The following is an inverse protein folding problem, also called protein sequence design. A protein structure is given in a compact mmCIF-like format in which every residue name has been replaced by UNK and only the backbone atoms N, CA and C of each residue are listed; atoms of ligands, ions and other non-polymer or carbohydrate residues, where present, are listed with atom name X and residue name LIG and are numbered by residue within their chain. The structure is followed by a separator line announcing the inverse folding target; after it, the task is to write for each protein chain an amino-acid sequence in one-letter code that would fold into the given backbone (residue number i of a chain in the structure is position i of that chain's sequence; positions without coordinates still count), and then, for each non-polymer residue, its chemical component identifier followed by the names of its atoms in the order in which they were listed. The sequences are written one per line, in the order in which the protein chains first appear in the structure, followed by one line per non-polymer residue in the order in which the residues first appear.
data_IF_000388604618
#
_entry.id   IF_000388604618
#
_cell.length_a   1.000
_cell.length_b   1.000
_cell.length_c   1.000
_cell.angle_alpha   90.00
_cell.angle_beta   90.00
_cell.angle_gamma   90.00
#
_symmetry.space_group_name_H-M   'P 1'
#
loop_
_entity.id
_entity.type
_entity.pdbx_description
1 polymer ?
#
# COMPACT_ATOMS: atom_id res chain seq x y z
N UNK A 1 -50.49 5.97 16.95
CA UNK A 1 -51.60 5.65 17.33
C UNK A 1 -52.62 6.05 15.69
N UNK A 2 -53.61 5.64 15.84
CA UNK A 2 -54.44 4.40 16.27
C UNK A 2 -53.86 3.09 15.53
N UNK A 3 -54.05 1.74 16.36
CA UNK A 3 -53.34 0.48 15.45
C UNK A 3 -54.83 -0.94 14.40
N UNK A 4 -53.80 -1.33 14.19
CA UNK A 4 -55.16 -2.81 14.43
C UNK A 4 -54.31 -3.95 14.37
N UNK A 5 -54.65 -5.08 15.03
CA UNK A 5 -54.27 -6.20 15.74
C UNK A 5 -55.06 -7.38 14.54
N UNK A 6 -54.91 -8.50 14.63
CA UNK A 6 -53.47 -9.53 15.13
C UNK A 6 -53.98 -10.46 13.75
N UNK A 7 -53.29 -11.67 14.27
CA UNK A 7 -53.33 -13.62 14.17
C UNK A 7 -52.90 -14.38 13.45
N UNK A 8 -51.87 -15.41 14.47
CA UNK A 8 -51.00 -15.89 14.07
C UNK A 8 -51.53 -17.90 14.11
N UNK A 9 -50.92 -18.22 12.40
CA UNK A 9 -51.14 -19.44 12.32
C UNK A 9 -49.59 -20.06 12.39
N UNK A 10 -49.42 -21.17 13.08
CA UNK A 10 -49.54 -23.06 13.19
C UNK A 10 -48.47 -23.61 12.07
N UNK A 11 -47.56 -24.05 12.44
CA UNK A 11 -47.31 -25.68 12.13
C UNK A 11 -48.04 -26.78 12.12
N UNK A 12 -47.53 -27.85 11.53
CA UNK A 12 -47.78 -28.88 11.63
C UNK A 12 -46.70 -29.85 10.96
N UNK A 13 -46.43 -31.35 11.13
CA UNK A 13 -45.91 -32.13 11.70
C UNK A 13 -44.69 -33.12 11.75
N UNK A 14 -44.69 -33.87 12.55
CA UNK A 14 -43.28 -34.76 12.58
C UNK A 14 -43.27 -36.00 11.87
N UNK A 15 -42.15 -36.92 11.85
CA UNK A 15 -41.81 -38.01 11.80
C UNK A 15 -42.32 -39.25 10.73
N UNK A 16 -41.17 -40.05 10.49
CA UNK A 16 -40.02 -40.80 10.95
C UNK A 16 -38.88 -41.82 9.83
N UNK A 17 -38.12 -42.21 10.72
CA UNK A 17 -37.53 -43.24 10.09
C UNK A 17 -36.24 -43.30 10.78
N UNK A 18 -35.36 -44.74 10.68
CA UNK A 18 -34.26 -45.71 11.17
C UNK A 18 -33.22 -45.68 9.85
N UNK A 19 -32.03 -45.40 10.35
CA UNK A 19 -31.33 -47.22 10.18
C UNK A 19 -29.71 -46.38 10.00
N UNK A 20 -29.00 -47.34 10.18
CA UNK A 20 -27.46 -47.42 10.53
C UNK A 20 -26.87 -47.59 8.92
N UNK A 21 -25.73 -46.81 8.91
CA UNK A 21 -24.22 -47.60 8.22
C UNK A 21 -23.07 -46.51 7.58
N UNK A 22 -22.07 -46.89 8.31
CA UNK A 22 -21.11 -47.24 7.56
C UNK A 22 -19.80 -46.15 6.49
N UNK A 23 -19.31 -45.98 6.62
CA UNK A 23 -17.73 -45.94 6.22
C UNK A 23 -16.67 -44.66 6.36
N UNK A 24 -15.88 -45.19 7.07
CA UNK A 24 -14.58 -44.40 6.84
C UNK A 24 -14.17 -43.83 5.38
N UNK A 25 -12.82 -43.41 5.34
CA UNK A 25 -11.80 -42.47 6.23
C UNK A 25 -11.76 -41.39 5.49
N UNK A 26 -10.92 -40.10 5.96
CA UNK A 26 -10.05 -39.19 5.76
C UNK A 26 -9.64 -38.06 6.68
N UNK A 27 -7.82 -38.56 6.52
CA UNK A 27 -6.79 -38.14 6.68
C UNK A 27 -6.87 -36.91 6.64
N UNK A 28 -6.97 -36.32 8.17
CA UNK A 28 -6.58 -34.52 8.40
C UNK A 28 -4.97 -34.23 8.91
N UNK A 29 -4.06 -33.90 7.77
CA UNK A 29 -2.95 -32.91 7.72
C UNK A 29 -3.49 -32.09 8.03
N UNK A 30 -2.37 -31.65 8.80
CA UNK A 30 -2.29 -30.29 9.56
C UNK A 30 -1.01 -29.78 9.31
N UNK A 31 -1.87 -28.48 8.38
CA UNK A 31 -0.80 -27.40 7.28
C UNK A 31 -0.16 -26.57 8.77
N UNK A 32 1.02 -27.29 9.18
CA UNK A 32 2.01 -26.02 9.73
C UNK A 32 3.02 -25.19 8.47
N UNK A 33 2.12 -23.98 8.23
CA UNK A 33 3.26 -23.50 7.07
C UNK A 33 3.94 -22.47 8.21
N UNK A 34 4.99 -22.91 8.46
CA UNK A 34 6.48 -22.28 9.07
C UNK A 34 7.27 -22.41 7.26
N UNK A 35 7.42 -21.15 6.97
CA UNK A 35 8.06 -20.65 5.59
C UNK A 35 9.52 -21.07 5.62
N UNK A 36 9.49 -22.76 5.77
CA UNK A 36 10.66 -23.31 5.00
C UNK A 36 11.42 -22.84 3.55
N UNK A 37 12.04 -23.01 2.74
CA UNK A 37 11.82 -22.34 1.23
C UNK A 37 12.10 -24.30 0.85
N UNK A 38 11.14 -23.90 -0.06
CA UNK A 38 10.80 -25.41 -0.56
C UNK A 38 12.29 -26.49 -1.25
N UNK A 39 13.16 -25.53 -2.02
CA UNK A 39 14.25 -25.74 -1.71
C UNK A 39 14.96 -27.03 -0.47
N UNK A 40 14.98 -26.75 0.51
CA UNK A 40 15.25 -27.51 1.75
C UNK A 40 14.33 -29.17 1.41
N UNK A 41 13.45 -28.81 1.22
CA UNK A 41 12.70 -29.73 1.22
C UNK A 41 12.91 -30.73 -0.04
N UNK A 42 13.11 -30.26 -1.13
CA UNK A 42 13.66 -30.92 -2.04
C UNK A 42 15.02 -31.85 -1.65
N UNK A 43 16.04 -30.99 -1.07
CA UNK A 43 17.12 -31.40 -0.98
C UNK A 43 17.08 -32.36 -0.29
N UNK A 44 16.20 -32.11 0.44
CA UNK A 44 16.27 -33.78 1.66
C UNK A 44 15.28 -34.85 1.23
N UNK A 45 14.29 -34.65 0.25
CA UNK A 45 13.93 -35.74 -0.63
C UNK A 45 15.04 -36.37 -1.52
N UNK A 46 16.09 -35.71 -2.10
CA UNK A 46 17.03 -36.32 -3.17
C UNK A 46 18.29 -36.93 -2.04
N UNK A 47 18.24 -36.19 -0.88
CA UNK A 47 19.47 -36.81 0.00
C UNK A 47 19.12 -38.43 0.99
N UNK A 48 17.97 -38.21 0.69
CA UNK A 48 17.10 -39.20 1.70
C UNK A 48 16.78 -40.40 0.16
N UNK A 49 16.83 -40.21 -1.11
CA UNK A 49 17.08 -41.24 -1.69
C UNK A 49 18.19 -41.99 -2.08
N UNK A 50 19.43 -40.74 -2.07
CA UNK A 50 20.60 -41.51 -2.29
C UNK A 50 20.96 -42.47 -1.51
N UNK A 51 20.59 -42.41 -0.02
CA UNK A 51 21.06 -43.44 0.96
C UNK A 51 20.35 -44.36 0.69
N UNK A 52 19.41 -44.20 0.28
CA UNK A 52 18.34 -45.63 0.17
C UNK A 52 18.87 -46.72 -1.10
N UNK A 53 19.71 -46.51 -2.06
CA UNK A 53 20.44 -47.07 -3.05
C UNK A 53 21.96 -47.61 -2.55
N UNK A 54 22.25 -47.09 -1.52
CA UNK A 54 23.72 -47.61 -0.83
C UNK A 54 23.80 -49.03 0.21
N UNK A 55 22.62 -49.02 0.50
CA UNK A 55 22.35 -50.28 1.71
C UNK A 55 21.34 -51.51 1.03
N UNK A 56 21.61 -52.13 0.22
CA UNK A 56 21.04 -53.61 0.08
C UNK A 56 22.10 -54.34 -1.10
N UNK A 57 22.63 -55.03 -0.75
CA UNK A 57 22.83 -56.40 -1.92
C UNK A 57 21.88 -56.98 -2.53
N UNK A 58 21.07 -57.58 -3.56
CA UNK A 58 20.29 -58.47 -4.00
C UNK A 58 21.00 -59.16 -5.71
N UNK A 59 20.74 -60.44 -5.64
CA UNK A 59 21.26 -60.95 -6.24
C UNK A 59 20.16 -60.75 -7.85
N UNK A 60 20.90 -61.65 -8.59
CA UNK A 60 20.90 -61.35 -10.30
C UNK A 60 19.44 -61.60 -10.66
N UNK A 61 18.77 -61.00 -11.28
CA UNK A 61 17.53 -60.98 -11.75
C UNK A 61 17.51 -60.18 -13.35
N UNK A 62 17.44 -60.87 -15.00
CA UNK A 62 17.69 -60.09 -15.85
C UNK A 62 16.79 -59.48 -16.67
N UNK A 63 16.29 -58.82 -15.90
CA UNK A 63 14.80 -58.32 -16.76
C UNK A 63 14.55 -56.78 -15.72
N UNK A 64 14.99 -56.46 -14.97
CA UNK A 64 14.78 -55.52 -14.06
C UNK A 64 15.32 -53.63 -14.27
N UNK A 65 16.31 -54.09 -15.27
CA UNK A 65 17.09 -52.65 -15.77
C UNK A 65 16.26 -51.63 -16.81
N UNK A 66 15.80 -52.52 -17.74
CA UNK A 66 15.16 -51.59 -18.75
C UNK A 66 13.75 -50.38 -17.90
N UNK A 67 12.78 -51.20 -17.12
CA UNK A 67 12.16 -51.13 -16.55
C UNK A 67 12.05 -50.00 -15.33
N UNK A 68 13.45 -49.68 -14.64
CA UNK A 68 14.23 -48.99 -13.83
C UNK A 68 14.82 -47.82 -14.59
N UNK A 69 15.31 -48.11 -15.65
CA UNK A 69 16.28 -46.97 -16.70
C UNK A 69 14.56 -45.59 -17.40
N UNK A 70 13.72 -46.70 -17.31
CA UNK A 70 12.17 -46.04 -18.04
C UNK A 70 11.67 -45.16 -16.46
N UNK A 71 12.10 -45.97 -15.64
CA UNK A 71 11.30 -45.11 -14.59
C UNK A 71 12.17 -43.83 -13.77
N UNK A 72 12.93 -43.64 -13.86
CA UNK A 72 14.49 -43.04 -13.18
C UNK A 72 14.10 -41.65 -14.55
N UNK A 73 13.71 -42.14 -16.07
CA UNK A 73 13.51 -40.71 -16.55
C UNK A 73 12.53 -40.06 -16.92
N UNK A 74 11.66 -41.14 -16.42
CA UNK A 74 10.51 -40.07 -16.38
C UNK A 74 10.43 -39.24 -14.35
N UNK A 75 11.04 -39.28 -13.81
CA UNK A 75 11.41 -38.94 -12.53
C UNK A 75 11.97 -37.79 -12.87
N UNK A 76 12.99 -37.65 -13.78
CA UNK A 76 13.71 -36.78 -14.10
C UNK A 76 13.29 -35.93 -14.68
N UNK A 77 12.30 -36.29 -16.18
CA UNK A 77 11.20 -35.48 -16.87
C UNK A 77 10.70 -34.83 -15.79
N UNK A 78 9.55 -35.49 -14.96
CA UNK A 78 8.90 -35.00 -14.00
C UNK A 78 9.73 -33.64 -13.17
N UNK A 79 10.83 -33.76 -12.22
CA UNK A 79 11.50 -33.00 -11.62
C UNK A 79 12.03 -31.86 -12.38
N UNK A 80 12.48 -32.00 -13.64
CA UNK A 80 12.71 -31.15 -15.02
C UNK A 80 11.16 -30.11 -15.19
N UNK A 81 10.35 -30.58 -15.20
CA UNK A 81 8.54 -30.21 -15.19
C UNK A 81 8.27 -29.36 -14.44
N UNK A 82 8.65 -29.39 -13.45
CA UNK A 82 8.46 -28.79 -11.97
C UNK A 82 9.49 -27.74 -11.87
N UNK A 83 10.39 -27.91 -11.47
CA UNK A 83 11.60 -27.26 -12.11
C UNK A 83 11.40 -25.32 -13.37
N UNK A 84 10.61 -26.05 -14.76
CA UNK A 84 10.29 -25.64 -15.20
C UNK A 84 9.08 -24.95 -14.83
N UNK A 85 7.66 -25.18 -14.07
CA UNK A 85 6.77 -24.77 -13.54
C UNK A 85 7.32 -23.58 -12.74
N UNK A 86 8.13 -23.82 -11.99
CA UNK A 86 8.47 -23.58 -10.79
C UNK A 86 9.08 -21.77 -11.05
N UNK A 87 9.93 -22.27 -12.69
CA UNK A 87 11.21 -21.15 -13.05
C UNK A 87 9.82 -19.61 -13.67
N UNK A 88 8.44 -20.80 -13.87
CA UNK A 88 7.35 -19.65 -15.19
C UNK A 88 6.30 -19.34 -14.09
N UNK A 89 6.26 -19.84 -12.80
CA UNK A 89 5.45 -19.09 -11.49
C UNK A 89 6.32 -17.81 -11.04
N UNK A 90 7.16 -17.37 -11.15
CA UNK A 90 8.05 -15.98 -11.08
C UNK A 90 7.80 -15.53 -12.29
N UNK A 91 6.40 -14.75 -11.95
CA UNK A 91 6.38 -13.77 -12.93
C UNK A 91 7.45 -12.39 -12.40
N UNK A 92 7.97 -11.20 -13.52
CA UNK A 92 8.79 -10.60 -12.73
C UNK A 92 8.37 -10.03 -11.47
N UNK A 93 9.32 -9.66 -10.67
CA UNK A 93 9.47 -9.73 -9.27
C UNK A 93 8.80 -8.40 -8.77
N UNK A 94 7.66 -7.77 -8.69
CA UNK A 94 6.75 -6.56 -9.01
C UNK A 94 7.88 -6.08 -7.91
N UNK A 95 8.79 -5.10 -7.38
CA UNK A 95 8.95 -4.43 -6.39
C UNK A 95 8.41 -3.73 -4.86
N UNK A 96 8.04 -4.54 -4.29
CA UNK A 96 6.75 -3.96 -3.51
C UNK A 96 7.44 -2.96 -2.40
N UNK A 97 7.22 -1.83 -2.81
CA UNK A 97 7.48 -0.39 -2.15
C UNK A 97 6.52 0.28 -0.93
N UNK A 98 5.40 -0.29 -1.44
CA UNK A 98 4.83 0.08 -0.14
C UNK A 98 4.06 -1.47 0.81
N UNK A 99 4.26 -1.35 2.20
CA UNK A 99 3.71 -2.10 2.68
C UNK A 99 1.74 -1.74 3.04
N UNK A 100 1.19 -2.88 3.06
CA UNK A 100 -0.52 -2.45 3.33
C UNK A 100 -1.11 -1.50 2.68
N UNK A 101 -1.65 -0.27 3.51
CA UNK A 101 -2.59 0.72 2.39
C UNK A 101 -2.33 1.98 3.48
N UNK A 102 -1.63 2.24 4.32
CA UNK A 102 -1.09 3.78 4.76
C UNK A 102 0.14 4.16 4.76
N UNK A 103 0.34 4.94 4.59
CA UNK A 103 1.63 5.76 4.73
C UNK A 103 1.61 7.18 4.78
N UNK A 104 2.47 8.10 5.53
CA UNK A 104 2.05 9.33 5.60
C UNK A 104 3.82 9.74 4.99
N UNK A 105 3.43 11.35 4.64
CA UNK A 105 4.50 12.60 4.24
C UNK A 105 5.25 13.08 5.15
N UNK A 106 6.05 12.65 5.67
CA UNK A 106 7.47 13.43 6.54
C UNK A 106 8.23 14.52 5.65
N UNK A 107 7.15 15.52 5.44
CA UNK A 107 7.85 17.07 5.57
C UNK A 107 8.22 18.13 6.39
N UNK A 108 9.78 18.44 5.96
CA UNK A 108 10.41 19.21 6.72
C UNK A 108 10.52 20.84 6.75
N UNK A 109 9.83 21.28 5.81
CA UNK A 109 10.14 22.47 5.68
C UNK A 109 9.46 23.78 7.20
N UNK A 110 10.32 22.79 8.27
CA UNK A 110 9.66 23.36 9.69
C UNK A 110 11.45 23.81 10.54
N UNK A 111 11.45 24.60 11.51
CA UNK A 111 13.00 24.29 12.05
C UNK A 111 12.27 24.40 13.59
N UNK A 112 10.71 23.68 14.07
CA UNK A 112 10.21 23.46 15.25
C UNK A 112 9.97 22.19 15.81
N UNK A 113 10.38 21.34 14.43
CA UNK A 113 9.78 19.79 14.41
C UNK A 113 10.65 19.00 15.46
N UNK A 114 10.01 17.67 16.01
CA UNK A 114 11.46 16.93 16.86
C UNK A 114 12.38 16.32 15.85
N UNK A 115 13.64 15.88 16.52
CA UNK A 115 14.39 15.49 15.60
C UNK A 115 14.33 14.03 15.34
N UNK A 116 14.91 13.35 13.71
CA UNK A 116 14.23 12.17 13.38
C UNK A 116 14.18 10.94 14.34
N UNK A 117 15.29 10.25 15.29
CA UNK A 117 14.96 9.52 16.40
C UNK A 117 13.89 9.68 17.29
N UNK A 118 13.33 11.02 17.67
CA UNK A 118 11.74 11.13 17.69
C UNK A 118 10.96 10.50 17.05
N UNK A 119 10.92 11.26 15.90
CA UNK A 119 9.98 11.02 14.65
C UNK A 119 9.86 9.36 14.70
N UNK A 120 10.66 8.71 14.86
CA UNK A 120 10.75 7.13 14.07
C UNK A 120 10.01 6.25 15.37
N UNK A 121 10.20 7.06 16.68
CA UNK A 121 9.70 6.54 17.77
C UNK A 121 8.24 7.09 17.66
N UNK A 122 7.64 7.83 17.44
CA UNK A 122 6.65 8.58 16.88
C UNK A 122 5.67 7.37 15.79
N UNK A 123 6.48 7.56 14.89
CA UNK A 123 5.87 6.60 14.00
C UNK A 123 5.27 4.89 14.16
N UNK A 124 6.70 4.07 14.54
CA UNK A 124 6.18 2.97 15.24
C UNK A 124 5.56 2.72 16.47
N UNK A 125 4.83 3.87 17.23
CA UNK A 125 4.00 4.29 18.21
C UNK A 125 2.68 4.21 17.31
N UNK A 126 2.89 4.95 16.49
CA UNK A 126 1.57 4.97 15.23
C UNK A 126 1.21 3.90 15.02
N UNK A 127 1.90 3.07 14.80
CA UNK A 127 2.26 1.67 13.20
C UNK A 127 2.18 2.35 11.93
N UNK A 128 2.62 3.35 11.99
CA UNK A 128 2.96 3.89 10.66
C UNK A 128 4.26 2.74 9.77
N UNK A 129 4.19 2.18 8.44
CA UNK A 129 5.04 1.40 8.16
C UNK A 129 5.99 2.34 6.82
N UNK A 130 4.70 3.01 6.04
CA UNK A 130 5.67 3.42 5.06
C UNK A 130 5.87 5.11 5.55
N UNK A 131 6.81 5.81 4.86
CA UNK A 131 7.66 6.90 5.12
C UNK A 131 7.68 8.10 3.67
N UNK A 132 6.90 8.81 3.11
CA UNK A 132 7.56 9.36 2.06
C UNK A 132 8.52 10.83 2.93
N UNK A 133 9.73 11.05 2.43
CA UNK A 133 10.82 12.37 2.73
C UNK A 133 10.74 12.79 1.34
N UNK A 134 10.99 14.13 1.29
CA UNK A 134 11.35 14.96 0.24
C UNK A 134 12.38 15.17 -0.46
N UNK A 135 13.71 14.42 0.27
CA UNK A 135 14.97 14.78 0.22
C UNK A 135 15.93 13.38 0.87
N UNK A 136 16.90 13.70 0.72
CA UNK A 136 17.88 12.63 1.40
C UNK A 136 18.52 12.80 2.19
N UNK A 137 17.66 13.86 3.68
CA UNK A 137 18.93 13.98 4.66
C UNK A 137 19.05 12.77 5.53
N UNK A 138 20.30 12.76 5.60
CA UNK A 138 21.56 11.79 6.40
C UNK A 138 21.26 11.46 7.50
N UNK A 139 20.80 12.47 8.36
CA UNK A 139 19.71 12.62 10.05
C UNK A 139 18.89 11.66 9.83
N UNK A 140 18.21 11.72 8.96
CA UNK A 140 16.88 11.22 8.55
C UNK A 140 17.06 9.87 8.37
N UNK A 141 17.90 9.34 7.29
CA UNK A 141 18.48 7.73 7.04
C UNK A 141 19.00 7.05 8.35
N UNK A 142 20.11 7.68 8.97
CA UNK A 142 20.69 7.06 10.17
C UNK A 142 20.15 6.55 10.84
N UNK A 143 18.65 7.85 11.27
CA UNK A 143 17.49 7.61 12.20
C UNK A 143 16.61 6.54 12.03
N UNK A 144 16.25 6.31 10.79
CA UNK A 144 15.61 5.05 10.30
C UNK A 144 16.54 3.84 10.31
N UNK A 145 17.90 3.89 10.51
CA UNK A 145 18.62 2.88 11.00
C UNK A 145 18.01 1.46 11.85
N UNK A 146 17.32 0.21 11.17
CA UNK A 146 17.05 -0.68 11.71
C UNK A 146 15.39 -0.78 12.78
N UNK A 147 14.89 0.69 12.23
CA UNK A 147 13.91 0.71 12.33
C UNK A 147 12.60 -0.11 11.68
N UNK A 148 12.64 -0.70 10.77
CA UNK A 148 11.72 -1.44 10.34
C UNK A 148 10.70 -1.07 9.38
N UNK A 149 11.09 0.61 9.52
CA UNK A 149 10.01 1.51 8.79
C UNK A 149 10.78 1.58 6.87
N UNK A 150 9.74 1.43 6.31
CA UNK A 150 9.78 1.50 4.88
C UNK A 150 9.51 3.09 4.20
N UNK A 151 10.68 3.32 3.24
CA UNK A 151 11.02 4.78 3.41
C UNK A 151 11.38 5.37 1.58
N UNK A 152 10.80 5.88 1.32
CA UNK A 152 10.60 6.92 -0.16
C UNK A 152 11.66 7.71 0.24
N UNK A 153 12.78 7.82 -0.49
CA UNK A 153 13.13 9.14 -0.41
C UNK A 153 12.99 9.91 -1.82
N UNK A 154 13.06 11.10 -1.70
CA UNK A 154 12.73 11.95 -3.38
C UNK A 154 14.36 12.54 -3.59
N UNK A 155 14.23 12.59 -4.83
CA UNK A 155 15.51 13.46 -5.60
C UNK A 155 14.41 15.18 -5.82
N UNK A 156 15.13 16.25 -5.31
CA UNK A 156 14.27 17.45 -5.41
C UNK A 156 14.33 17.71 -6.97
N UNK A 157 13.09 18.47 -7.06
CA UNK A 157 13.33 18.85 -8.61
C UNK A 157 14.52 20.07 -9.14
N UNK A 158 14.91 20.50 -8.10
CA UNK A 158 16.29 21.50 -8.74
C UNK A 158 17.24 20.45 -9.32
N UNK A 159 17.62 18.74 -8.44
CA UNK A 159 18.42 18.16 -9.48
C UNK A 159 17.64 17.13 -10.70
N UNK A 160 17.09 17.52 -11.10
CA UNK A 160 16.41 16.65 -12.40
C UNK A 160 16.69 17.24 -13.73
N UNK A 161 17.24 18.34 -14.26
CA UNK A 161 17.81 18.37 -15.20
C UNK A 161 19.13 18.34 -15.37
N UNK A 162 20.06 18.61 -14.22
CA UNK A 162 21.23 17.68 -14.36
C UNK A 162 21.38 15.95 -14.40
N UNK A 163 20.61 15.62 -13.41
CA UNK A 163 20.70 14.27 -13.16
C UNK A 163 20.48 13.97 -14.90
N UNK A 164 19.36 14.83 -15.40
CA UNK A 164 18.50 14.36 -17.00
C UNK A 164 20.05 14.19 -17.99
N UNK A 165 20.72 14.69 -17.57
CA UNK A 165 22.01 14.87 -18.90
C UNK A 165 23.15 13.98 -18.37
N UNK A 166 23.04 13.87 -17.64
CA UNK A 166 24.59 12.63 -16.82
C UNK A 166 24.07 11.66 -16.29
N UNK A 167 24.04 10.16 -16.52
CA UNK A 167 24.16 9.23 -15.92
C UNK A 167 24.76 9.40 -14.13
N UNK A 168 26.15 9.63 -14.71
CA UNK A 168 27.54 9.44 -13.29
C UNK A 168 26.68 10.63 -12.39
N UNK A 169 26.25 11.37 -12.97
CA UNK A 169 25.51 11.95 -11.55
C UNK A 169 24.12 11.32 -10.50
N UNK A 170 23.32 10.36 -11.16
CA UNK A 170 22.23 9.67 -10.72
C UNK A 170 23.23 8.66 -9.80
N UNK A 171 24.38 8.49 -10.58
CA UNK A 171 25.37 6.95 -9.95
C UNK A 171 25.87 7.56 -8.58
N UNK A 172 26.79 8.89 -8.91
CA UNK A 172 27.49 9.81 -7.08
C UNK A 172 25.87 10.09 -6.35
N UNK A 173 24.87 10.40 -6.58
CA UNK A 173 23.58 10.48 -5.71
C UNK A 173 23.59 9.21 -5.23
N UNK A 174 23.08 8.45 -5.86
CA UNK A 174 22.87 6.92 -5.55
C UNK A 174 24.01 6.35 -4.37
N UNK A 175 25.44 6.64 -4.94
CA UNK A 175 26.27 5.94 -4.26
C UNK A 175 26.57 7.25 -2.23
N UNK A 176 26.40 8.34 -2.53
CA UNK A 176 26.15 9.17 -1.54
C UNK A 176 25.00 9.09 -0.70
N UNK A 177 23.79 8.73 -0.46
CA UNK A 177 22.49 8.83 -0.38
C UNK A 177 21.67 7.32 -0.49
N UNK A 178 22.20 6.38 -0.82
CA UNK A 178 21.47 5.05 -1.13
C UNK A 178 22.31 4.18 -0.34
N UNK A 179 23.26 3.66 -1.41
CA UNK A 179 23.77 2.26 -0.91
C UNK A 179 24.56 2.14 -0.17
N UNK A 180 24.72 3.58 0.83
CA UNK A 180 25.90 2.99 2.65
C UNK A 180 24.67 2.79 3.44
N UNK A 181 23.21 3.19 3.18
CA UNK A 181 22.27 3.44 4.21
C UNK A 181 21.86 1.63 4.38
N UNK A 182 21.89 0.58 2.98
CA UNK A 182 21.30 -0.38 2.75
C UNK A 182 22.31 -1.04 3.76
N UNK A 183 21.66 -2.63 4.22
CA UNK A 183 20.09 -2.95 3.78
C UNK A 183 19.55 -2.23 5.53
N UNK A 184 20.47 -1.69 6.01
CA UNK A 184 19.94 -1.42 7.56
C UNK A 184 18.75 -0.11 7.67
N UNK A 185 18.80 0.83 6.68
CA UNK A 185 17.77 1.41 6.39
C UNK A 185 16.72 1.28 5.06
N UNK A 186 15.53 0.71 5.26
CA UNK A 186 14.90 0.42 4.14
C UNK A 186 13.94 1.17 3.63
N UNK A 187 15.17 1.69 2.58
CA UNK A 187 14.95 2.47 1.13
C UNK A 187 14.22 1.79 0.17
N UNK A 188 12.85 1.81 0.01
CA UNK A 188 12.34 1.27 -1.04
C UNK A 188 12.14 1.76 -2.30
N UNK A 189 11.98 2.90 -2.03
CA UNK A 189 11.40 3.90 -3.44
C UNK A 189 12.39 4.78 -3.56
N UNK A 190 11.87 5.32 -5.12
CA UNK A 190 13.29 6.80 -5.03
C UNK A 190 12.32 7.64 -6.31
N UNK A 191 11.65 8.82 -5.31
CA UNK A 191 10.87 9.67 -6.26
C UNK A 191 11.21 10.35 -6.85
N UNK A 192 11.63 10.52 -8.02
CA UNK A 192 12.24 11.75 -9.18
C UNK A 192 11.11 12.87 -9.28
N UNK A 193 11.98 13.93 -8.91
CA UNK A 193 11.00 15.28 -8.78
C UNK A 193 9.36 15.14 -7.96
N UNK A 194 8.81 16.12 -7.89
CA UNK A 194 7.77 16.21 -7.43
C UNK A 194 6.73 17.40 -8.28
N UNK A 195 5.68 16.93 -8.94
CA UNK A 195 4.73 17.41 -9.50
C UNK A 195 5.52 18.65 -10.70
N UNK A 196 6.38 17.72 -11.23
CA UNK A 196 7.22 18.67 -11.88
C UNK A 196 6.11 18.90 -13.41
N UNK A 197 5.26 18.20 -14.08
CA UNK A 197 4.57 17.90 -15.14
C UNK A 197 3.25 18.86 -14.99
N UNK A 198 2.60 19.32 -13.76
CA UNK A 198 1.97 19.85 -13.61
C UNK A 198 2.08 21.75 -12.97
N UNK A 199 3.83 21.71 -12.51
CA UNK A 199 4.55 23.11 -13.16
C UNK A 199 4.21 23.77 -14.09
N UNK A 200 5.12 24.79 -14.40
CA UNK A 200 5.24 26.04 -15.46
C UNK A 200 6.45 25.79 -16.08
N UNK A 201 7.67 25.08 -15.16
CA UNK A 201 8.94 25.03 -15.91
C UNK A 201 9.14 24.07 -16.90
N UNK A 202 9.10 24.44 -18.31
CA UNK A 202 9.24 23.56 -19.44
C UNK A 202 10.52 22.64 -19.25
N UNK A 203 11.54 23.29 -18.58
CA UNK A 203 12.76 23.18 -18.62
C UNK A 203 13.28 21.55 -17.89
N UNK A 204 12.41 21.26 -16.74
CA UNK A 204 12.03 20.12 -15.76
C UNK A 204 11.34 19.71 -16.70
N UNK A 205 9.98 19.94 -17.59
CA UNK A 205 9.82 19.08 -17.48
C UNK A 205 10.07 17.80 -18.95
N UNK A 206 11.12 18.45 -19.92
CA UNK A 206 12.01 17.82 -21.12
C UNK A 206 12.85 17.28 -20.37
N UNK A 207 13.50 17.53 -18.79
CA UNK A 207 14.52 16.69 -18.74
C UNK A 207 13.88 15.21 -17.64
N UNK A 208 12.58 15.18 -17.48
CA UNK A 208 11.88 14.65 -16.65
C UNK A 208 12.46 12.76 -16.98
N UNK A 209 12.05 12.47 -17.97
CA UNK A 209 12.25 11.29 -18.49
C UNK A 209 13.29 11.04 -18.22
N UNK A 210 14.84 11.82 -18.92
CA UNK A 210 15.91 11.36 -18.96
C UNK A 210 16.45 11.73 -17.74
N UNK A 211 15.92 12.18 -16.14
CA UNK A 211 16.70 11.58 -14.86
C UNK A 211 16.24 10.17 -14.54
N UNK A 212 14.97 9.97 -14.61
CA UNK A 212 14.07 8.75 -13.81
C UNK A 212 14.65 7.41 -14.56
N UNK A 213 15.02 7.68 -16.37
CA UNK A 213 16.23 7.02 -16.53
C UNK A 213 16.93 6.93 -16.26
N UNK A 214 17.85 7.45 -16.18
CA UNK A 214 19.42 7.47 -15.13
C UNK A 214 19.09 6.83 -13.54
N UNK A 215 18.70 7.34 -13.30
CA UNK A 215 18.40 6.71 -11.99
C UNK A 215 17.93 5.29 -11.74
N UNK A 216 17.01 5.27 -12.58
CA UNK A 216 16.70 3.66 -12.94
C UNK A 216 18.32 2.37 -13.46
N UNK A 217 18.51 3.03 -14.52
CA UNK A 217 20.15 2.86 -15.08
C UNK A 217 21.09 2.58 -14.04
N UNK A 218 20.92 3.72 -13.44
CA UNK A 218 22.59 3.68 -12.13
C UNK A 218 22.00 2.54 -11.01
N UNK A 219 20.67 2.01 -10.44
CA UNK A 219 20.15 1.31 -9.75
C UNK A 219 20.20 0.04 -10.24
N UNK A 220 20.83 0.07 -11.87
CA UNK A 220 20.42 -1.18 -12.32
C UNK A 220 22.18 -1.86 -12.27
N UNK A 221 22.99 -0.84 -12.77
CA UNK A 221 24.19 -0.94 -12.34
C UNK A 221 24.88 -1.36 -11.07
N UNK A 222 24.12 -0.82 -10.11
CA UNK A 222 24.15 -1.52 -8.30
C UNK A 222 23.23 -2.55 -7.87
N UNK A 223 22.83 -3.01 -9.10
CA UNK A 223 22.13 -4.78 -8.80
C UNK A 223 20.56 -4.20 -7.67
N UNK A 224 20.34 -2.93 -7.70
CA UNK A 224 19.10 -2.41 -6.77
C UNK A 224 17.98 -2.61 -7.29
N UNK A 225 17.79 -2.29 -9.15
CA UNK A 225 16.14 -2.23 -9.28
C UNK A 225 15.24 -3.42 -8.38
N UNK A 226 15.94 -4.42 -8.35
CA UNK A 226 14.94 -5.85 -7.53
C UNK A 226 14.11 -5.46 -6.24
N UNK A 227 15.21 -4.08 -5.58
CA UNK A 227 14.74 -3.73 -4.82
C UNK A 227 14.19 -2.26 -4.08
N UNK A 228 14.59 -1.46 -5.19
CA UNK A 228 14.25 -0.27 -5.15
C UNK A 228 13.05 0.49 -6.56
N UNK A 229 12.11 0.47 -5.84
CA UNK A 229 11.34 1.41 -7.16
C UNK A 229 11.41 2.90 -7.56
N UNK A 230 11.81 3.11 -9.03
CA UNK A 230 11.50 4.55 -9.36
C UNK A 230 10.23 5.03 -9.77
N UNK A 231 10.01 5.76 -9.51
CA UNK A 231 8.55 7.25 -9.56
C UNK A 231 8.41 8.29 -9.73
N UNK A 232 7.52 8.92 -10.21
CA UNK A 232 7.41 10.03 -9.82
C UNK A 232 6.12 10.84 -9.78
N UNK A 233 6.05 11.49 -8.75
CA UNK A 233 4.63 11.82 -8.68
C UNK A 233 4.19 13.27 -8.88
N UNK A 234 2.70 13.26 -9.26
CA UNK A 234 1.94 14.17 -10.24
C UNK A 234 0.71 14.89 -9.67
N UNK A 235 0.59 15.79 -9.79
CA UNK A 235 -0.27 16.86 -9.44
C UNK A 235 -1.68 16.51 -9.95
N UNK A 236 -2.67 16.73 -9.79
CA UNK A 236 -3.92 16.49 -10.87
C UNK A 236 -3.95 17.68 -11.67
N UNK A 237 -3.23 18.48 -11.72
CA UNK A 237 -2.63 19.34 -13.09
C UNK A 237 -2.46 18.90 -14.11
N UNK A 238 -1.77 17.64 -14.24
CA UNK A 238 -1.74 16.83 -15.64
C UNK A 238 -2.61 16.57 -16.54
N UNK A 239 -3.81 16.88 -15.41
CA UNK A 239 -5.58 16.40 -16.53
C UNK A 239 -6.04 17.20 -16.79
N UNK A 240 -6.84 17.46 -17.56
CA UNK A 240 -7.46 18.26 -19.10
C UNK A 240 -8.98 18.36 -17.95
N UNK A 241 -9.50 17.51 -17.62
CA UNK A 241 -10.50 17.21 -17.21
C UNK A 241 -10.74 15.80 -16.21
N UNK A 242 -11.77 16.16 -14.95
CA UNK A 242 -11.63 15.16 -13.71
C UNK A 242 -12.85 14.58 -13.46
N UNK A 243 -14.19 15.36 -14.02
CA UNK A 243 -15.64 15.33 -13.86
C UNK A 243 -16.21 15.36 -15.39
N UNK A 244 -16.99 14.16 -15.05
CA UNK A 244 -17.25 12.91 -13.80
C UNK A 244 -15.84 12.26 -14.21
N UNK A 245 -15.58 11.20 -13.39
CA UNK A 245 -14.44 10.70 -13.84
C UNK A 245 -14.28 10.09 -14.71
N UNK A 246 -14.98 8.89 -15.41
CA UNK A 246 -14.55 8.88 -16.46
C UNK A 246 -14.62 9.27 -17.70
N UNK A 247 -14.55 10.54 -17.84
CA UNK A 247 -14.17 11.44 -18.89
C UNK A 247 -12.81 12.21 -19.20
N UNK A 248 -11.86 11.58 -17.50
CA UNK A 248 -10.63 11.97 -17.62
C UNK A 248 -9.62 11.22 -18.43
N UNK A 249 -8.98 12.87 -18.99
CA UNK A 249 -7.79 12.79 -20.05
C UNK A 249 -6.80 13.07 -19.24
N UNK A 250 -5.19 13.67 -20.01
CA UNK A 250 -3.84 14.08 -19.62
C UNK A 250 -4.33 15.44 -20.57
N UNK A 251 -3.80 16.15 -20.07
CA UNK A 251 -3.63 17.77 -20.96
C UNK A 251 -2.82 17.38 -22.13
N UNK A 252 -3.01 17.69 -23.33
CA UNK A 252 -2.13 17.47 -24.80
C UNK A 252 -0.76 18.06 -24.05
N UNK A 253 -0.81 19.17 -23.62
CA UNK A 253 0.48 19.91 -23.55
C UNK A 253 1.23 19.15 -22.50
N UNK A 254 0.76 18.53 -21.77
CA UNK A 254 1.56 17.89 -20.93
C UNK A 254 1.52 15.93 -21.32
N UNK A 255 0.82 15.68 -22.06
CA UNK A 255 0.75 14.62 -22.76
C UNK A 255 1.89 13.92 -23.76
N UNK A 256 2.93 15.03 -24.29
CA UNK A 256 3.84 14.73 -24.92
C UNK A 256 5.03 14.45 -23.92
N UNK A 257 4.95 14.74 -23.04
CA UNK A 257 6.06 14.53 -21.62
C UNK A 257 5.69 13.17 -21.25
N UNK A 258 4.43 12.87 -20.61
CA UNK A 258 3.56 11.63 -20.19
C UNK A 258 3.63 10.57 -20.72
N UNK A 259 3.34 10.61 -21.77
CA UNK A 259 2.91 9.27 -22.68
C UNK A 259 4.47 8.53 -22.60
N UNK A 260 6.01 8.94 -22.52
CA UNK A 260 7.09 8.00 -22.89
C UNK A 260 7.23 7.80 -21.18
N UNK A 261 7.14 8.23 -20.16
CA UNK A 261 7.22 7.95 -19.27
C UNK A 261 6.59 7.15 -18.32
N UNK A 262 5.16 7.02 -18.61
CA UNK A 262 4.28 5.96 -18.66
C UNK A 262 4.47 4.85 -19.21
N UNK A 263 5.23 4.58 -20.55
CA UNK A 263 5.96 3.93 -21.52
C UNK A 263 6.74 3.09 -20.59
N UNK A 264 7.60 3.70 -20.24
CA UNK A 264 8.68 3.89 -19.30
C UNK A 264 8.29 3.11 -17.83
N UNK A 265 7.13 3.30 -17.07
CA UNK A 265 6.79 2.65 -16.31
C UNK A 265 6.29 1.40 -16.48
N UNK A 266 5.35 1.06 -17.59
CA UNK A 266 4.73 0.28 -17.72
C UNK A 266 5.95 -1.21 -18.06
N UNK A 267 6.81 -0.73 -18.33
CA UNK A 267 7.61 -1.55 -18.54
C UNK A 267 8.62 -2.24 -17.11
N UNK A 268 8.54 -1.00 -15.86
CA UNK A 268 9.53 -1.45 -14.95
C UNK A 268 8.34 -2.04 -14.00
N UNK A 269 7.53 -1.90 -14.21
CA UNK A 269 6.31 -1.86 -13.43
C UNK A 269 5.60 -1.32 -11.88
N UNK A 270 5.99 0.42 -12.42
CA UNK A 270 5.85 0.96 -11.83
C UNK A 270 4.67 1.90 -11.83
N UNK A 271 4.16 2.07 -10.37
CA UNK A 271 2.45 2.59 -10.44
C UNK A 271 2.32 4.17 -10.60
N UNK A 272 1.80 4.50 -11.23
CA UNK A 272 1.36 6.23 -11.74
C UNK A 272 1.19 6.75 -9.97
N UNK A 273 1.98 7.51 -10.07
CA UNK A 273 1.64 8.52 -8.14
C UNK A 273 1.46 9.38 -8.53
N UNK A 274 0.17 10.22 -8.19
CA UNK A 274 -0.80 11.20 -7.95
C UNK A 274 -1.23 12.06 -6.76
N UNK A 275 -0.93 13.03 -6.30
CA UNK A 275 -1.41 14.03 -5.35
C UNK A 275 -2.74 14.25 -5.59
N UNK A 276 -3.66 13.64 -4.85
CA UNK A 276 -4.65 13.53 -4.88
C UNK A 276 -5.58 14.47 -3.63
N UNK A 277 -6.04 15.44 -3.65
CA UNK A 277 -6.16 16.36 -2.56
C UNK A 277 -7.66 16.78 -3.06
N UNK A 278 -8.76 16.31 -2.83
CA UNK A 278 -10.15 16.61 -2.24
C UNK A 278 -10.34 17.83 -1.11
N UNK A 279 -9.72 18.68 -0.53
CA UNK A 279 -9.65 20.02 0.11
C UNK A 279 -9.40 20.43 -0.83
N UNK A 280 -8.26 20.66 -1.72
CA UNK A 280 -8.06 21.81 -2.87
C UNK A 280 -9.41 21.96 -3.89
N UNK A 281 -9.63 20.97 -4.36
CA UNK A 281 -11.26 20.78 -4.69
C UNK A 281 -12.03 21.94 -4.08
N UNK A 282 -12.19 21.18 -3.13
CA UNK A 282 -13.09 21.81 -2.28
C UNK A 282 -12.94 23.24 -1.84
N UNK A 283 -11.82 23.74 -1.73
CA UNK A 283 -11.29 24.77 -1.12
C UNK A 283 -11.16 25.95 -2.60
N UNK A 284 -11.66 25.56 -3.88
CA UNK A 284 -11.80 26.29 -5.06
C UNK A 284 -12.65 26.19 -5.53
N UNK A 285 -13.28 25.63 -5.44
CA UNK A 285 -15.23 25.43 -5.67
C UNK A 285 -16.48 25.30 -4.33
N UNK A 286 -16.29 26.16 -3.19
CA UNK A 286 -16.87 25.71 -2.17
C UNK A 286 -18.51 25.79 -2.43
N UNK A 287 -18.79 26.10 -3.42
CA UNK A 287 -20.46 26.43 -3.73
C UNK A 287 -21.23 25.53 -4.30
N UNK A 288 -20.16 24.47 -4.92
CA UNK A 288 -20.99 23.77 -5.96
C UNK A 288 -20.54 21.94 -5.43
N UNK A 289 -19.16 21.93 -4.56
CA UNK A 289 -18.90 21.04 -4.00
C UNK A 289 -19.19 20.81 -2.72
N UNK A 290 -20.53 19.57 -2.23
CA UNK A 290 -20.64 19.28 -1.05
C UNK A 290 -19.48 19.08 -0.35
N UNK A 291 -18.96 19.25 0.82
CA UNK A 291 -18.08 19.31 1.50
C UNK A 291 -18.30 17.79 2.55
N UNK A 292 -19.71 17.46 2.63
CA UNK A 292 -19.80 15.99 2.74
C UNK A 292 -19.04 14.44 1.60
N UNK A 293 -19.27 14.98 0.68
CA UNK A 293 -18.74 14.40 -0.50
C UNK A 293 -17.60 14.12 -0.46
N UNK A 294 -16.51 15.64 -0.11
CA UNK A 294 -14.84 15.53 0.07
C UNK A 294 -14.44 15.07 0.98
N UNK A 295 -15.09 15.02 2.75
CA UNK A 295 -14.77 14.50 3.76
C UNK A 295 -15.30 13.00 4.30
N UNK A 296 -15.98 12.31 3.02
CA UNK A 296 -16.35 10.67 3.14
C UNK A 296 -17.27 10.75 4.20
N UNK A 297 -18.14 12.03 4.46
CA UNK A 297 -19.49 11.93 5.50
C UNK A 297 -20.88 11.63 4.09
N UNK A 298 -21.96 11.10 4.83
CA UNK A 298 -22.74 10.94 4.28
C UNK A 298 -23.58 12.01 2.96
N UNK A 299 -23.65 11.59 1.83
CA UNK A 299 -23.93 12.75 0.91
C UNK A 299 -24.58 11.83 0.03
N UNK A 300 -25.33 12.78 -1.46
CA UNK A 300 -25.44 11.79 -2.16
C UNK A 300 -24.65 11.43 -3.45
N UNK A 301 -23.65 11.17 -3.21
CA UNK A 301 -22.49 11.14 -4.40
C UNK A 301 -22.70 11.71 -5.25
N UNK A 302 -21.85 11.37 -6.35
CA UNK A 302 -21.42 11.58 -7.85
C UNK A 302 -21.96 10.63 -8.61
N UNK A 303 -22.98 10.24 -9.82
CA UNK A 303 -23.20 9.55 -10.77
C UNK A 303 -22.22 9.75 -12.00
N UNK A 304 -21.56 9.01 -12.25
CA UNK A 304 -20.35 8.74 -13.85
C UNK A 304 -21.65 8.02 -14.70
N UNK A 305 -22.43 8.64 -15.55
CA UNK A 305 -23.40 8.77 -16.63
C UNK A 305 -22.79 7.52 -17.35
N UNK A 306 -21.37 7.60 -17.68
CA UNK A 306 -21.01 6.73 -19.16
C UNK A 306 -20.62 5.52 -18.52
N UNK A 307 -20.21 4.98 -17.43
CA UNK A 307 -19.55 4.35 -16.45
C UNK A 307 -21.06 3.33 -15.60
N UNK A 308 -21.94 4.37 -15.34
CA UNK A 308 -22.77 3.68 -14.62
C UNK A 308 -22.58 3.36 -13.25
N UNK A 309 -21.28 3.77 -12.76
CA UNK A 309 -20.41 4.32 -11.50
C UNK A 309 -21.06 5.20 -10.51
N UNK A 310 -21.33 5.02 -9.02
CA UNK A 310 -21.97 5.88 -8.01
C UNK A 310 -20.50 5.75 -7.09
N UNK A 311 -19.76 7.40 -7.29
CA UNK A 311 -18.81 7.93 -5.92
C UNK A 311 -19.34 8.18 -4.85
N UNK A 312 -19.38 7.69 -3.37
CA UNK A 312 -19.88 7.90 -2.38
C UNK A 312 -18.61 9.42 -1.35
N UNK A 313 -17.52 9.09 -2.25
CA UNK A 313 -16.59 10.53 -1.88
C UNK A 313 -15.41 10.56 -2.95
N UNK A 314 -15.25 11.68 -2.86
CA UNK A 314 -14.04 12.55 -3.81
C UNK A 314 -12.76 11.98 -3.92
N UNK A 315 -12.17 11.30 -2.99
CA UNK A 315 -11.10 10.60 -3.04
C UNK A 315 -11.29 9.65 -4.13
N UNK A 316 -12.06 8.80 -3.62
CA UNK A 316 -12.36 7.66 -4.81
C UNK A 316 -12.66 7.83 -6.39
N UNK A 317 -13.49 9.08 -6.72
CA UNK A 317 -13.40 9.52 -7.80
C UNK A 317 -12.07 10.08 -8.37
N UNK A 318 -11.26 10.58 -7.49
CA UNK A 318 -10.16 11.45 -8.22
C UNK A 318 -9.00 10.28 -8.30
N UNK A 319 -8.74 9.25 -7.78
CA UNK A 319 -8.24 8.04 -8.20
C UNK A 319 -8.81 6.82 -9.63
N UNK A 320 -10.19 7.38 -9.77
CA UNK A 320 -10.86 6.99 -10.71
C UNK A 320 -10.88 7.89 -12.06
N UNK A 321 -10.38 8.83 -11.72
CA UNK A 321 -10.25 9.97 -12.20
C UNK A 321 -8.71 9.45 -13.39
N UNK A 322 -7.77 9.61 -12.27
CA UNK A 322 -6.87 8.85 -12.88
C UNK A 322 -6.56 7.65 -14.10
N UNK A 323 -7.19 6.42 -13.35
CA UNK A 323 -7.52 5.17 -14.25
C UNK A 323 -7.95 5.71 -15.56
N UNK A 324 -9.44 6.44 -15.43
CA UNK A 324 -9.78 6.65 -16.58
C UNK A 324 -8.59 7.29 -17.50
N UNK A 325 -8.01 8.66 -17.45
CA UNK A 325 -6.52 8.72 -18.15
C UNK A 325 -5.94 8.26 -18.35
N UNK A 326 -5.24 6.95 -17.77
CA UNK A 326 -4.32 5.58 -18.01
C UNK A 326 -4.96 5.24 -18.88
N UNK A 327 -6.39 4.34 -18.71
CA UNK A 327 -7.19 4.26 -19.62
C UNK A 327 -7.37 4.52 -21.09
N UNK A 328 -7.57 6.17 -21.23
CA UNK A 328 -7.55 6.74 -22.45
C UNK A 328 -6.16 7.22 -23.01
N UNK A 329 -5.10 6.75 -22.41
CA UNK A 329 -4.08 6.70 -23.10
C UNK A 329 -3.55 5.07 -23.26
N UNK A 330 -3.79 4.23 -22.95
CA UNK A 330 -3.63 2.88 -23.17
C UNK A 330 -2.99 2.09 -22.28
N UNK A 331 -2.92 2.74 -21.08
CA UNK A 331 -2.23 2.09 -20.02
C UNK A 331 -3.31 1.05 -18.68
N UNK A 332 -4.50 0.14 -19.23
CA UNK A 332 -5.68 -0.25 -18.27
C UNK A 332 -5.08 -0.75 -16.87
N UNK A 333 -3.66 -1.64 -17.26
CA UNK A 333 -2.96 -2.35 -15.98
C UNK A 333 -2.69 -1.56 -15.72
N UNK A 334 -1.96 -0.34 -15.38
CA UNK A 334 -1.23 0.54 -14.25
C UNK A 334 -2.05 0.82 -12.91
N UNK A 335 -1.54 0.49 -12.02
CA UNK A 335 -1.51 0.71 -10.75
C UNK A 335 -1.73 2.42 -10.68
N UNK A 336 -2.91 2.87 -9.83
CA UNK A 336 -2.51 4.48 -9.01
C UNK A 336 -2.18 3.85 -7.93
N UNK A 337 -1.12 4.98 -7.39
CA UNK A 337 -1.18 5.05 -6.42
C UNK A 337 -1.03 6.50 -5.55
N UNK A 338 -1.47 7.13 -4.60
CA UNK A 338 -1.75 8.34 -4.02
C UNK A 338 -0.16 8.65 -3.45
N UNK A 339 0.25 9.47 -4.02
CA UNK A 339 1.36 9.83 -3.21
C UNK A 339 1.56 10.86 -2.47
N UNK A 340 0.19 11.70 -2.21
CA UNK A 340 0.11 12.73 -0.98
C UNK A 340 -1.64 12.91 -1.61
N UNK A 341 -1.85 12.85 -0.07
CA UNK A 341 -3.38 13.31 0.39
C UNK A 341 -3.66 13.88 1.79
N UNK A 342 -4.57 14.89 1.43
CA UNK A 342 -4.58 15.48 3.39
C UNK A 342 -5.75 17.03 3.67
N UNK A 343 -6.11 17.11 4.79
CA UNK A 343 -6.96 18.30 5.11
C UNK A 343 -6.33 19.06 5.66
N UNK A 344 -6.13 20.79 5.28
CA UNK A 344 -5.53 21.54 6.21
C UNK A 344 -6.95 21.92 7.24
N UNK A 345 -5.84 21.99 8.53
CA UNK A 345 -6.61 22.13 10.18
C UNK A 345 -6.56 23.68 9.88
N UNK A 346 -6.16 25.09 9.15
CA UNK A 346 -6.72 26.22 9.27
C UNK A 346 -5.88 26.63 8.42
N UNK A 347 -6.64 27.87 7.73
CA UNK A 347 -5.72 28.71 6.69
C UNK A 347 -6.51 30.07 6.41
N UNK A 348 -6.31 30.78 5.41
CA UNK A 348 -6.64 32.31 5.05
C UNK A 348 -8.19 32.10 5.22
N UNK A 349 -8.67 33.70 5.39
CA UNK A 349 -9.99 33.73 5.44
C UNK A 349 -10.66 33.19 3.90
N UNK A 350 -10.33 33.29 2.70
CA UNK A 350 -10.84 32.64 1.68
C UNK A 350 -10.16 31.15 1.22
N UNK A 351 -9.67 30.49 2.18
CA UNK A 351 -9.45 29.03 2.01
C UNK A 351 -10.73 27.89 2.83
N UNK A 352 -11.68 27.73 2.45
CA UNK A 352 -13.12 27.68 2.53
C UNK A 352 -12.48 25.81 3.17
N UNK A 353 -13.00 25.80 3.70
CA UNK A 353 -13.17 24.36 4.72
C UNK A 353 -11.86 24.17 5.71
N UNK A 354 -10.87 24.78 5.41
CA UNK A 354 -9.68 24.61 6.05
C UNK A 354 -9.85 25.05 8.00
N UNK A 355 -10.26 23.91 8.39
CA UNK A 355 -10.52 23.99 9.64
C UNK A 355 -10.39 23.11 10.53
N UNK A 356 -9.59 22.77 11.86
CA UNK A 356 -9.75 21.41 12.87
C UNK A 356 -10.42 20.59 12.85
N UNK A 357 -11.65 20.82 12.46
CA UNK A 357 -13.04 19.59 12.67
C UNK A 357 -13.37 18.86 11.49
N UNK A 358 -13.01 19.68 10.34
CA UNK A 358 -12.63 19.02 8.89
C UNK A 358 -11.39 18.34 8.41
N UNK A 359 -10.29 18.76 8.81
CA UNK A 359 -8.84 18.09 9.17
C UNK A 359 -9.03 17.01 9.68
N UNK A 360 -9.47 16.67 10.62
CA UNK A 360 -9.66 15.86 11.70
C UNK A 360 -11.36 14.38 10.89
N UNK A 361 -12.15 14.85 10.29
CA UNK A 361 -12.68 14.61 9.52
C UNK A 361 -12.27 13.31 8.77
N UNK A 362 -11.29 14.21 7.89
CA UNK A 362 -10.80 13.46 6.50
C UNK A 362 -9.88 12.76 6.98
N UNK A 363 -9.16 12.93 8.15
CA UNK A 363 -7.75 12.38 8.11
C UNK A 363 -8.31 11.22 8.84
N UNK A 364 -9.45 11.33 9.55
CA UNK A 364 -9.84 9.97 10.23
C UNK A 364 -10.85 9.26 9.54
N UNK A 365 -11.66 9.74 8.51
CA UNK A 365 -12.27 8.73 7.08
C UNK A 365 -11.64 8.27 6.11
N UNK A 366 -10.14 8.62 6.08
CA UNK A 366 -9.35 8.35 5.13
C UNK A 366 -8.82 6.91 6.04
N UNK A 367 -8.24 7.27 6.63
CA UNK A 367 -7.75 6.03 7.55
C UNK A 367 -8.81 5.16 7.67
N UNK A 368 -9.92 5.23 8.12
CA UNK A 368 -10.92 4.27 8.26
C UNK A 368 -10.73 3.53 6.51
N UNK A 369 -10.65 4.26 5.43
CA UNK A 369 -11.19 4.01 4.33
C UNK A 369 -10.16 3.07 3.68
N UNK A 370 -8.97 3.56 3.82
CA UNK A 370 -7.73 2.66 3.58
C UNK A 370 -7.75 1.19 4.35
N UNK A 371 -8.36 1.27 5.65
CA UNK A 371 -8.12 0.23 6.33
C UNK A 371 -9.49 -0.77 6.01
N UNK A 372 -10.28 -0.42 5.27
CA UNK A 372 -11.04 -1.02 4.27
C UNK A 372 -10.63 -2.53 3.72
N UNK A 373 -9.03 -1.74 2.98
CA UNK A 373 -8.14 -2.71 2.54
C UNK A 373 -9.56 -3.38 1.08
N UNK A 374 -10.24 -1.70 0.35
CA UNK A 374 -11.05 -2.32 -0.85
C UNK A 374 -10.22 -0.90 -1.57
N UNK A 375 -10.92 -1.30 -3.18
CA UNK A 375 -10.29 -0.64 -4.38
C UNK A 375 -11.27 0.51 -4.11
N UNK A 376 -11.56 1.34 -5.63
CA UNK A 376 -12.29 1.96 -5.68
C UNK A 376 -13.69 1.09 -6.50
N UNK A 377 -14.55 2.22 -6.84
CA UNK A 377 -15.93 1.90 -8.03
C UNK A 377 -15.11 1.34 -8.90
N UNK A 378 -14.30 2.02 -9.80
CA UNK A 378 -13.78 1.40 -11.30
C UNK A 378 -12.57 0.36 -11.48
N UNK A 379 -12.21 0.28 -9.77
CA UNK A 379 -11.13 -0.59 -9.93
C UNK A 379 -11.22 -1.33 -8.43
N UNK A 380 -12.40 -2.29 -8.29
CA UNK A 380 -12.66 -2.82 -6.54
C UNK A 380 -11.79 -4.01 -6.40
N UNK A 381 -11.08 -4.30 -7.47
CA UNK A 381 -10.12 -5.39 -6.87
C UNK A 381 -8.66 -5.18 -6.13
N UNK A 382 -8.39 -3.37 -6.81
CA UNK A 382 -6.87 -2.65 -6.51
C UNK A 382 -7.30 -2.08 -5.45
N UNK A 383 -6.48 -2.46 -4.06
CA UNK A 383 -6.53 -1.95 -2.73
C UNK A 383 -6.09 -0.49 -3.12
N UNK A 384 -6.66 0.38 -2.87
CA UNK A 384 -6.19 1.70 -2.69
C UNK A 384 -5.01 1.75 -1.22
N UNK A 385 -3.84 2.78 -1.66
CA UNK A 385 -2.69 2.94 -1.25
C UNK A 385 -2.69 4.57 -1.18
N UNK A 386 -2.21 5.23 -0.27
CA UNK A 386 -1.91 6.74 -0.21
C UNK A 386 -0.87 6.80 0.83
N UNK A 387 -0.30 8.19 0.91
CA UNK A 387 0.48 8.46 2.15
C UNK A 387 -0.36 9.87 2.04
N UNK A 388 -0.42 10.01 3.46
CA UNK A 388 -1.40 10.78 4.17
C UNK A 388 -0.21 12.38 4.80
N UNK A 389 -0.82 13.75 3.88
CA UNK A 389 -0.42 14.70 3.78
C UNK A 389 -0.63 15.37 5.13
N UNK A 390 0.26 15.86 6.03
CA UNK A 390 1.69 15.36 6.29
C UNK A 390 1.84 14.79 8.15
N UNK A 391 2.76 14.90 8.32
CA UNK A 391 3.11 14.50 9.34
C UNK A 391 3.12 15.69 10.31
N UNK A 392 3.66 16.67 10.21
CA UNK A 392 3.80 17.73 11.14
C UNK A 392 3.26 18.81 10.36
N UNK A 393 2.62 20.05 11.39
CA UNK A 393 2.73 21.18 10.87
C UNK A 393 3.91 21.54 10.33
N UNK A 394 4.28 22.67 9.20
CA UNK A 394 5.45 23.14 8.67
C UNK A 394 5.63 24.75 8.53
N UNK A 395 6.17 24.98 9.68
CA UNK A 395 5.80 26.18 9.98
C UNK A 395 6.67 27.33 8.82
N UNK A 396 7.64 26.79 8.01
CA UNK A 396 8.44 27.53 7.18
C UNK A 396 7.76 27.64 5.95
N UNK A 397 6.74 26.24 5.28
CA UNK A 397 6.22 26.30 4.29
C UNK A 397 5.13 27.77 3.36
N UNK A 398 5.82 28.23 2.34
CA UNK A 398 5.99 29.57 2.10
C UNK A 398 4.37 29.00 1.40
N UNK A 399 3.50 30.31 0.89
CA UNK A 399 1.93 30.17 0.39
C UNK A 399 1.01 30.42 0.88
N UNK A 400 -0.08 29.92 0.77
CA UNK A 400 -0.97 30.51 1.25
C UNK A 400 -1.36 29.87 3.07
N UNK A 401 -1.91 30.28 4.27
CA UNK A 401 -1.82 29.73 5.54
C UNK A 401 -1.72 28.34 5.71
N UNK A 402 -2.61 27.51 5.03
CA UNK A 402 -3.33 26.27 4.82
C UNK A 402 -2.38 25.19 4.79
N UNK A 403 -0.80 26.05 4.24
CA UNK A 403 0.33 24.80 3.93
C UNK A 403 1.17 24.56 5.65
N UNK A 404 0.97 25.40 6.08
CA UNK A 404 1.54 25.54 7.18
C UNK A 404 0.68 24.87 8.35
N UNK A 405 -0.69 23.88 7.77
CA UNK A 405 -1.35 23.51 8.67
C UNK A 405 -2.39 22.26 8.34
N UNK A 406 -1.51 21.38 7.91
CA UNK A 406 -1.87 19.78 7.03
C UNK A 406 -1.44 18.71 7.94
N UNK A 407 -0.73 19.70 9.07
CA UNK A 407 0.13 18.25 10.08
C UNK A 407 -1.04 17.27 10.87
N UNK A 408 -0.57 15.74 10.93
CA UNK A 408 -1.24 15.23 12.03
C UNK A 408 -1.08 15.59 13.21
N UNK A 409 0.22 16.30 13.72
CA UNK A 409 1.11 16.27 14.76
C UNK A 409 1.08 17.90 14.62
N UNK A 410 1.37 18.57 15.97
CA UNK A 410 2.00 19.78 15.99
C UNK A 410 3.75 19.24 16.39
N UNK A 411 4.04 20.73 16.23
CA UNK A 411 5.82 20.76 16.13
C UNK A 411 6.25 20.09 17.44
N UNK A 412 5.78 19.95 18.56
CA UNK A 412 6.14 19.46 19.70
C UNK A 412 5.90 18.16 19.44
N UNK A 413 5.43 16.96 18.63
CA UNK A 413 5.31 16.01 18.31
C UNK A 413 3.58 16.02 19.30
N UNK A 414 2.76 16.50 20.03
CA UNK A 414 1.64 16.36 20.09
C UNK A 414 0.48 16.47 19.39
N UNK A 415 -0.76 15.43 19.15
CA UNK A 415 -1.32 15.65 18.43
C UNK A 415 -2.02 16.98 17.40
N UNK A 416 -2.47 17.30 16.82
CA UNK A 416 -2.97 18.39 16.00
C UNK A 416 -4.75 17.92 16.65
N UNK A 417 -4.90 16.71 16.41
CA UNK A 417 -6.60 16.69 16.69
C UNK A 417 -6.38 14.96 16.35
N UNK A 418 -7.32 14.63 17.48
CA UNK A 418 -7.58 12.91 17.43
C UNK A 418 -8.13 12.43 16.45
N UNK A 419 -7.92 11.28 15.72
CA UNK A 419 -7.59 10.29 14.81
C UNK A 419 -7.34 9.00 15.08
N UNK A 420 -6.85 8.98 16.54
CA UNK A 420 -6.72 7.58 17.08
C UNK A 420 -5.10 7.35 16.67
N UNK A 421 -4.45 8.27 16.57
CA UNK A 421 -2.65 8.41 16.78
C UNK A 421 -2.69 8.81 18.56
N UNK A 422 -1.23 8.64 19.24
CA UNK A 422 -0.71 8.73 20.30
C UNK A 422 0.47 10.11 19.57
N UNK A 423 0.43 11.11 20.41
CA UNK A 423 1.54 11.89 20.33
C UNK A 423 3.01 11.15 21.07
N UNK A 424 3.91 12.27 20.94
CA UNK A 424 5.12 12.08 21.73
C UNK A 424 4.80 12.42 23.62
N UNK A 425 4.15 13.71 23.05
CA UNK A 425 3.82 13.98 25.23
C UNK A 425 1.95 13.63 24.81
N UNK A 426 1.45 13.26 25.91
CA UNK A 426 0.44 13.36 26.38
C UNK A 426 -0.04 14.68 26.31
N UNK A 427 -1.24 15.02 25.03
CA UNK A 427 -1.78 15.98 24.83
C UNK A 427 -2.93 16.11 25.64
N UNK A 428 -3.30 17.32 26.74
CA UNK A 428 -3.93 17.95 27.40
C UNK A 428 -5.29 18.10 26.45
N UNK A 429 -5.50 17.72 25.49
CA UNK A 429 -7.08 17.45 25.31
C UNK A 429 -7.84 16.30 25.94
N UNK A 430 -8.81 17.09 26.28
CA UNK A 430 -9.51 16.30 27.32
C UNK A 430 -10.11 15.16 26.83
N UNK A 431 -10.01 14.08 27.32
CA UNK A 431 -10.20 12.38 27.08
C UNK A 431 -11.83 12.24 27.08
N UNK A 432 -12.65 12.88 25.81
CA UNK A 432 -13.67 12.38 25.14
C UNK A 432 -13.39 10.53 25.54
N UNK A 433 -14.01 10.62 26.42
CA UNK A 433 -14.44 8.93 27.13
C UNK A 433 -15.21 8.24 25.59
N UNK A 434 -14.72 7.38 25.08
CA UNK A 434 -15.45 6.36 24.27
C UNK A 434 -16.22 6.21 24.82
N UNK A 435 -17.72 6.47 25.09
CA UNK A 435 -18.64 5.80 25.63
C UNK A 435 -18.41 4.19 25.98
N UNK A 436 -18.34 3.48 27.40
CA UNK A 436 -18.31 2.45 27.69
C UNK A 436 -19.60 1.74 27.41
N UNK A 437 -20.38 2.22 27.05
CA UNK A 437 -21.31 1.03 26.42
C UNK A 437 -21.43 0.43 25.13
N UNK A 438 -20.30 0.36 24.28
CA UNK A 438 -19.47 0.00 23.01
C UNK A 438 -18.99 -1.32 23.17
N UNK A 439 -18.43 -1.65 24.42
CA UNK A 439 -17.81 -2.44 25.07
C UNK A 439 -18.26 -3.71 25.68
N UNK A 440 -20.26 -3.96 25.81
CA UNK A 440 -20.67 -5.30 25.98
C UNK A 440 -21.45 -6.12 24.50
N UNK A 441 -21.16 -5.86 23.55
CA UNK A 441 -21.30 -6.50 22.77
C UNK A 441 -20.10 -7.22 21.58
N UNK A 442 -19.37 -7.80 22.75
CA UNK A 442 -18.44 -8.53 21.75
C UNK A 442 -17.75 -9.89 22.94
N UNK A 443 -19.01 -10.46 23.17
CA UNK A 443 -18.95 -11.88 23.47
C UNK A 443 -18.71 -12.83 22.53
N UNK A 444 -17.64 -12.88 22.27
CA UNK A 444 -16.94 -14.38 21.41
C UNK A 444 -15.68 -14.60 21.72
N UNK A 445 -15.05 -14.40 22.95
CA UNK A 445 -13.70 -15.15 23.57
C UNK A 445 -14.03 -16.36 24.08
N UNK A 446 -14.71 -16.87 24.61
CA UNK A 446 -15.12 -17.80 25.42
C UNK A 446 -14.82 -19.48 24.57
N UNK A 447 -14.89 -19.43 23.08
CA UNK A 447 -14.58 -20.73 22.41
C UNK A 447 -13.52 -21.30 22.26
N UNK A 448 -12.72 -20.41 22.16
CA UNK A 448 -10.84 -20.89 21.82
C UNK A 448 -10.43 -21.69 23.06
N UNK A 449 -10.71 -21.71 24.65
CA UNK A 449 -9.94 -21.82 25.69
C UNK A 449 -10.86 -23.49 25.57
N UNK A 450 -11.95 -23.61 25.81
CA UNK A 450 -12.36 -24.59 25.89
C UNK A 450 -12.37 -25.80 24.83
N UNK A 451 -11.97 -25.44 23.88
CA UNK A 451 -11.09 -26.53 22.79
C UNK A 451 -9.91 -26.92 22.83
N UNK A 452 -9.04 -26.30 23.51
CA UNK A 452 -7.46 -26.32 23.75
C UNK A 452 -7.39 -27.24 24.72
N UNK A 453 -8.29 -27.29 26.02
CA UNK A 453 -7.97 -27.44 27.08
C UNK A 453 -8.66 -29.02 27.45
N UNK A 454 -10.01 -29.36 25.81
CA UNK A 454 -10.26 -30.82 25.43
C UNK A 454 -8.86 -31.33 24.80
N UNK A 455 -8.41 -30.81 24.25
CA UNK A 455 -7.54 -31.57 23.07
C UNK A 455 -5.86 -31.86 23.88
N UNK A 456 -5.60 -31.40 25.12
CA UNK A 456 -5.40 -31.18 25.83
C UNK A 456 -5.30 -32.78 27.23
N UNK A 457 -6.54 -32.80 27.12
CA UNK A 457 -6.95 -34.03 28.31
C UNK A 457 -7.18 -35.09 27.36
N UNK A 458 -6.87 -35.00 26.27
CA UNK A 458 -7.20 -35.87 25.31
C UNK A 458 -6.21 -36.35 24.50
N UNK A 459 -4.99 -35.71 24.56
CA UNK A 459 -3.44 -36.38 24.37
C UNK A 459 -2.79 -36.61 25.54
N UNK A 460 -3.16 -36.56 26.76
CA UNK A 460 -2.84 -37.49 27.94
C UNK A 460 -3.28 -38.65 28.65
N UNK A 461 -4.46 -38.78 28.00
CA UNK A 461 -5.43 -40.49 28.27
C UNK A 461 -4.58 -41.12 27.03
N UNK A 462 -4.37 -40.71 26.18
CA UNK A 462 -3.69 -41.71 25.08
C UNK A 462 -1.89 -42.17 25.26
N UNK A 463 -1.00 -41.37 26.34
CA UNK A 463 0.08 -41.73 26.92
C UNK A 463 -0.31 -42.38 27.97
N UNK A 464 -0.84 -42.70 28.67
CA UNK A 464 -1.25 -43.84 30.04
C UNK A 464 -1.83 -45.17 29.89
#
# INVERSE_FOLDING_TARGET
MPPEQATPFLLPPSLPHMASSSTAPALVITILIIVIPCSFFLLLLLFLFSRRQLCRPFPVLHNDKKKKTKMMSGLLLFVYCCLLLVLASHGPATVQAFTGTYGINYGRIANNIPPPENVVLLLKAAKIKNVRIYDADHSVLNAFKGSGLELVVSIPNEYVIDMSVNEDRAMEWLKENVQPFLPDTHIRGIAVGNEVLGGADQGLAEALLGAIKNVYSALGRLQLTGLIEVSTPHSEAVFANSYPPSSCTFKESVFIYMKPILDFFSQTGAPFYVNAYPFLAYKNDPEHIDINYALFKPNSGVYDAKTGLHYDNMLDAQIDAAYAALEAAGYDKMEVLVSETGWASAGDENEAGATVQNARTYNFNLRKRLFKKKGTPLRPKIVVKAYCFALFNENLKPGPASERHFGLFKADGSIAYNIGFRGLKPSGASRSLLSLKDVRARGWVTSYFMVLTTCIAALLALTM
#
